data_IF_106056796210
#
_entry.id   IF_106056796210
#
_cell.length_a   1.000
_cell.length_b   1.000
_cell.length_c   1.000
_cell.angle_alpha   90.00
_cell.angle_beta   90.00
_cell.angle_gamma   90.00
#
_symmetry.space_group_name_H-M   'P 1'
#
loop_
_entity.id
_entity.type
_entity.pdbx_description
1 polymer ?
#
# COMPACT_ATOMS: atom_id res chain seq x y z
N UNK A 1 41.73 40.93 -36.44
CA UNK A 1 39.99 41.17 -37.12
C UNK A 1 39.23 40.04 -35.89
N UNK A 2 38.28 40.50 -34.95
CA UNK A 2 37.70 39.31 -34.10
C UNK A 2 36.60 38.85 -35.35
N UNK A 3 36.42 37.40 -34.85
CA UNK A 3 35.39 36.83 -36.10
C UNK A 3 34.59 37.43 -35.65
N UNK A 4 33.48 37.79 -36.77
CA UNK A 4 32.01 38.17 -37.12
C UNK A 4 31.28 36.79 -36.54
N UNK A 5 30.74 36.65 -35.52
CA UNK A 5 29.48 35.63 -35.15
C UNK A 5 28.38 36.03 -36.30
N UNK A 6 28.20 34.91 -36.55
CA UNK A 6 27.00 34.92 -37.99
C UNK A 6 25.70 34.60 -37.19
N UNK A 7 24.53 35.23 -36.74
CA UNK A 7 24.07 35.45 -35.97
C UNK A 7 22.74 34.10 -36.23
N UNK A 8 22.87 34.27 -37.65
CA UNK A 8 21.51 33.30 -37.96
C UNK A 8 21.98 31.29 -38.11
N UNK A 9 22.95 31.09 -36.99
CA UNK A 9 23.00 29.79 -37.15
C UNK A 9 22.73 29.19 -35.79
N UNK A 10 23.08 30.26 -35.29
CA UNK A 10 22.96 30.11 -33.47
C UNK A 10 21.44 29.87 -33.00
N UNK A 11 20.29 30.50 -33.56
CA UNK A 11 18.86 30.40 -33.01
C UNK A 11 18.44 29.02 -33.47
N UNK A 12 18.43 28.30 -34.88
CA UNK A 12 18.36 27.18 -34.81
C UNK A 12 18.47 25.72 -34.40
N UNK A 13 20.13 25.70 -33.82
CA UNK A 13 20.78 25.13 -33.08
C UNK A 13 20.64 25.29 -31.47
N UNK A 14 20.46 26.59 -31.00
CA UNK A 14 19.96 26.44 -29.69
C UNK A 14 18.55 25.72 -29.42
N UNK A 15 17.66 26.02 -30.30
CA UNK A 15 15.98 25.32 -30.61
C UNK A 15 16.23 23.40 -30.55
N UNK A 16 17.34 23.33 -31.36
CA UNK A 16 17.62 21.69 -31.42
C UNK A 16 18.29 21.22 -30.51
N UNK A 17 18.83 21.74 -29.70
CA UNK A 17 19.55 21.52 -28.24
C UNK A 17 18.66 21.25 -27.57
N UNK A 18 17.41 22.23 -27.24
CA UNK A 18 16.66 22.77 -26.07
C UNK A 18 15.97 21.48 -26.12
N UNK A 19 15.39 20.94 -27.81
CA UNK A 19 14.62 19.53 -28.14
C UNK A 19 15.12 18.71 -27.33
N UNK A 20 16.41 18.36 -28.11
CA UNK A 20 17.09 17.66 -27.49
C UNK A 20 17.32 17.24 -26.02
N UNK A 21 17.85 17.93 -25.22
CA UNK A 21 17.75 18.06 -23.94
C UNK A 21 15.96 17.44 -23.05
N UNK A 22 14.79 18.14 -23.20
CA UNK A 22 13.54 18.16 -23.26
C UNK A 22 12.65 16.44 -23.04
N UNK A 23 13.62 15.93 -24.40
CA UNK A 23 13.71 14.69 -24.84
C UNK A 23 14.67 13.58 -24.29
N UNK A 24 15.55 13.82 -23.39
CA UNK A 24 16.41 13.30 -22.60
C UNK A 24 16.15 13.23 -21.13
N UNK A 25 15.23 14.70 -20.63
CA UNK A 25 14.59 14.77 -19.19
C UNK A 25 13.62 13.61 -19.39
N UNK A 26 12.38 13.69 -19.93
CA UNK A 26 11.55 12.81 -20.03
C UNK A 26 11.35 11.50 -20.47
N UNK A 27 12.58 10.76 -20.94
CA UNK A 27 13.18 9.50 -21.08
C UNK A 27 13.01 8.52 -19.50
N UNK A 28 13.05 9.08 -18.50
CA UNK A 28 13.19 8.59 -17.09
C UNK A 28 13.27 7.45 -16.99
N UNK A 29 14.57 6.68 -17.35
CA UNK A 29 14.63 4.94 -17.42
C UNK A 29 14.82 4.82 -15.90
N UNK A 30 13.57 3.61 -15.11
CA UNK A 30 13.49 3.39 -14.08
C UNK A 30 12.61 1.79 -14.31
N UNK A 31 13.71 0.90 -14.66
CA UNK A 31 13.40 -0.53 -14.81
C UNK A 31 12.93 -1.00 -13.19
N UNK A 32 13.52 -0.56 -11.99
CA UNK A 32 13.36 -1.25 -11.16
C UNK A 32 13.17 0.30 -9.70
N UNK A 33 11.67 0.72 -9.55
CA UNK A 33 11.74 1.87 -8.87
C UNK A 33 11.30 1.93 -7.77
N UNK A 34 12.44 1.34 -6.98
CA UNK A 34 13.40 1.60 -5.59
C UNK A 34 13.14 2.96 -5.46
N UNK A 35 13.53 3.51 -4.08
CA UNK A 35 13.70 4.30 -3.42
C UNK A 35 15.18 4.99 -3.78
N UNK A 36 16.39 3.78 -4.02
CA UNK A 36 17.63 4.71 -4.12
C UNK A 36 17.70 4.89 -5.68
N UNK A 37 16.50 4.40 -6.51
CA UNK A 37 16.68 4.81 -8.15
C UNK A 37 16.14 6.25 -8.08
N UNK A 38 15.16 5.82 -7.65
CA UNK A 38 14.18 7.16 -7.78
C UNK A 38 15.08 8.64 -7.36
N UNK A 39 15.81 8.84 -6.45
CA UNK A 39 16.40 9.71 -6.00
C UNK A 39 17.82 9.79 -6.71
N UNK A 40 18.19 8.62 -7.30
CA UNK A 40 18.96 8.52 -8.35
C UNK A 40 18.44 9.57 -9.64
N UNK A 41 17.33 9.30 -10.14
CA UNK A 41 16.25 10.28 -11.15
C UNK A 41 16.63 11.86 -10.67
N UNK A 42 16.06 12.11 -9.15
CA UNK A 42 16.25 13.34 -8.26
C UNK A 42 16.98 13.75 -8.56
N UNK A 43 18.22 13.51 -8.31
CA UNK A 43 19.87 14.06 -8.56
C UNK A 43 20.51 14.40 -9.68
N UNK A 44 19.96 13.64 -10.74
CA UNK A 44 20.23 13.63 -12.66
C UNK A 44 19.10 15.05 -12.66
N UNK A 45 18.35 14.65 -12.89
CA UNK A 45 17.24 16.04 -12.79
C UNK A 45 17.78 16.96 -12.36
N UNK A 46 18.14 17.15 -11.20
CA UNK A 46 18.54 18.51 -9.76
C UNK A 46 19.96 18.96 -11.05
N UNK A 47 20.90 17.47 -11.36
CA UNK A 47 22.18 18.35 -11.82
C UNK A 47 21.59 19.44 -13.16
N UNK A 48 20.47 18.50 -14.28
CA UNK A 48 20.48 19.46 -15.16
C UNK A 48 19.59 20.96 -14.86
N UNK A 49 18.96 20.83 -13.93
CA UNK A 49 18.05 22.26 -13.41
C UNK A 49 19.66 23.42 -12.90
N UNK A 50 20.58 22.60 -12.14
CA UNK A 50 21.19 23.67 -11.55
C UNK A 50 22.54 23.95 -12.91
N UNK A 51 22.36 23.45 -13.89
CA UNK A 51 23.44 23.53 -14.61
C UNK A 51 22.65 24.81 -15.66
N UNK A 52 21.49 24.55 -15.97
CA UNK A 52 20.69 25.21 -16.45
C UNK A 52 20.63 26.95 -16.31
N UNK A 53 20.48 26.99 -14.58
CA UNK A 53 20.54 28.18 -14.09
C UNK A 53 21.62 28.71 -14.04
N UNK A 54 22.96 28.13 -14.16
CA UNK A 54 24.17 28.68 -13.92
C UNK A 54 24.34 29.39 -15.36
N UNK A 55 23.57 28.53 -16.68
CA UNK A 55 24.19 29.09 -17.83
C UNK A 55 23.23 30.45 -18.15
N UNK A 56 23.86 31.69 -17.18
CA UNK A 56 23.01 33.09 -17.39
C UNK A 56 22.36 33.03 -18.46
N UNK A 57 21.59 32.97 -19.04
CA UNK A 57 20.90 33.28 -20.48
C UNK A 57 20.73 35.25 -20.42
N UNK A 58 22.29 35.47 -20.83
CA UNK A 58 22.76 36.71 -20.66
C UNK A 58 21.53 37.75 -21.45
N UNK A 59 20.75 38.70 -20.42
CA UNK A 59 19.85 39.40 -20.88
C UNK A 59 20.56 40.60 -21.68
N UNK A 60 21.20 39.97 -23.05
CA UNK A 60 21.24 41.56 -24.22
C UNK A 60 21.63 40.79 -25.87
N UNK A 61 20.71 40.57 -26.61
CA UNK A 61 20.85 40.25 -27.60
C UNK A 61 19.22 41.31 -28.11
N UNK A 62 19.04 42.76 -28.32
CA UNK A 62 18.07 43.01 -29.38
C UNK A 62 18.48 42.76 -30.95
N UNK A 63 18.43 41.86 -31.36
CA UNK A 63 18.52 41.57 -32.98
C UNK A 63 16.51 41.08 -33.09
N UNK A 64 16.11 41.54 -34.06
CA UNK A 64 15.38 41.15 -35.31
C UNK A 64 14.81 39.52 -35.42
N UNK A 65 14.62 39.12 -35.03
CA UNK A 65 14.29 37.74 -34.87
C UNK A 65 12.85 37.12 -33.59
N UNK A 66 12.19 37.75 -33.71
CA UNK A 66 11.04 38.23 -32.85
C UNK A 66 10.50 36.84 -32.10
N UNK A 67 10.07 36.01 -33.41
CA UNK A 67 9.40 34.78 -33.54
C UNK A 67 9.87 33.82 -33.29
N UNK A 68 11.67 33.52 -34.04
CA UNK A 68 12.25 32.43 -33.49
C UNK A 68 13.00 32.38 -31.78
N UNK A 69 13.32 33.60 -31.79
CA UNK A 69 13.45 34.26 -30.17
C UNK A 69 12.80 33.61 -28.99
N UNK A 70 11.56 34.13 -29.18
CA UNK A 70 9.95 33.55 -28.20
C UNK A 70 10.24 32.77 -28.29
N UNK A 71 10.04 31.68 -28.95
CA UNK A 71 9.98 30.33 -29.63
C UNK A 71 11.15 29.63 -28.38
N UNK A 72 12.18 29.99 -28.53
CA UNK A 72 13.55 29.68 -27.63
C UNK A 72 13.42 29.59 -25.79
N UNK A 73 12.66 30.76 -25.74
CA UNK A 73 12.43 31.62 -24.42
C UNK A 73 10.95 30.38 -23.87
N UNK A 74 10.18 30.29 -24.68
CA UNK A 74 9.24 29.06 -24.28
C UNK A 74 9.48 28.11 -24.08
N UNK A 75 10.44 27.33 -24.79
CA UNK A 75 10.84 26.11 -24.49
C UNK A 75 11.47 25.90 -23.58
N UNK A 76 12.80 26.99 -23.12
CA UNK A 76 13.29 27.12 -22.00
C UNK A 76 12.84 27.25 -20.22
N UNK A 77 11.74 28.00 -20.96
CA UNK A 77 10.70 28.44 -19.35
C UNK A 77 9.87 27.00 -19.37
N UNK A 78 9.01 26.66 -20.32
CA UNK A 78 8.86 25.00 -20.35
C UNK A 78 9.26 23.82 -19.66
N UNK A 79 11.01 23.76 -20.25
CA UNK A 79 11.95 22.97 -19.80
C UNK A 79 11.78 23.11 -17.95
N UNK A 80 12.47 24.29 -17.52
CA UNK A 80 12.52 25.09 -16.49
C UNK A 80 11.52 24.52 -15.24
N UNK A 81 10.14 24.82 -15.91
CA UNK A 81 8.91 24.68 -15.00
C UNK A 81 8.96 23.37 -14.40
N UNK A 82 9.49 22.38 -16.07
CA UNK A 82 9.07 20.83 -16.23
C UNK A 82 10.22 20.41 -15.11
N UNK A 83 11.40 21.03 -15.18
CA UNK A 83 12.61 20.02 -14.09
C UNK A 83 12.09 20.59 -12.65
N UNK A 84 11.63 22.08 -12.24
CA UNK A 84 11.12 22.68 -11.06
C UNK A 84 10.27 21.89 -10.27
N UNK A 85 9.18 21.84 -10.85
CA UNK A 85 8.17 20.70 -10.49
C UNK A 85 8.39 18.97 -9.93
N UNK A 86 9.43 18.65 -11.66
CA UNK A 86 9.63 17.27 -11.93
C UNK A 86 10.88 16.71 -10.46
N UNK A 87 11.73 17.80 -9.74
CA UNK A 87 12.50 17.73 -8.77
C UNK A 87 11.93 17.50 -7.17
N UNK A 88 10.89 18.27 -7.20
CA UNK A 88 9.83 19.12 -5.83
C UNK A 88 9.02 18.23 -5.97
N UNK A 89 8.53 16.86 -6.98
CA UNK A 89 7.64 16.06 -6.58
C UNK A 89 8.65 14.65 -6.14
N UNK A 90 9.68 14.29 -7.25
CA UNK A 90 10.57 13.36 -6.80
C UNK A 90 11.01 13.48 -5.04
N UNK A 91 11.62 14.33 -4.76
CA UNK A 91 11.92 14.97 -3.67
C UNK A 91 10.55 14.32 -2.53
N UNK A 92 9.54 14.62 -2.61
CA UNK A 92 7.90 14.52 -1.78
C UNK A 92 8.50 13.03 -1.52
N UNK A 93 8.49 12.39 -3.21
CA UNK A 93 7.63 11.00 -3.36
C UNK A 93 9.06 10.18 -2.53
N UNK A 94 10.03 10.24 -2.58
CA UNK A 94 11.48 9.87 -1.48
C UNK A 94 10.74 9.57 -0.22
N UNK A 95 10.64 10.89 0.23
CA UNK A 95 10.34 10.86 1.27
C UNK A 95 8.95 9.97 1.67
N UNK A 96 8.05 10.29 1.39
CA UNK A 96 6.57 9.54 1.68
C UNK A 96 7.07 8.12 1.25
N UNK A 97 8.32 7.52 0.42
CA UNK A 97 8.08 6.19 0.12
C UNK A 97 9.03 5.42 0.78
N UNK A 98 10.12 5.87 1.49
CA UNK A 98 11.09 5.80 2.71
C UNK A 98 9.96 5.72 3.75
N UNK A 99 9.32 6.42 4.51
CA UNK A 99 8.17 6.28 5.19
C UNK A 99 7.35 4.74 5.40
N UNK A 100 6.76 5.10 3.70
CA UNK A 100 6.10 3.79 3.57
C UNK A 100 6.59 2.55 3.71
N UNK A 101 8.07 2.18 3.23
CA UNK A 101 8.97 1.11 3.49
C UNK A 101 8.97 0.53 5.13
N UNK A 102 9.35 1.90 5.44
CA UNK A 102 9.96 2.18 7.05
C UNK A 102 8.73 1.01 7.27
N UNK A 103 7.87 1.67 7.50
CA UNK A 103 6.15 0.83 8.03
C UNK A 103 5.38 -0.78 7.69
N UNK A 104 6.05 -0.27 6.73
CA UNK A 104 5.74 -2.10 6.05
C UNK A 104 6.58 -2.55 6.48
N UNK A 105 7.75 -2.23 6.86
CA UNK A 105 8.71 -3.39 7.33
C UNK A 105 8.55 -3.65 8.92
N UNK A 106 8.40 -2.72 9.42
CA UNK A 106 8.05 -2.36 10.96
C UNK A 106 6.69 -3.12 11.34
N UNK A 107 5.67 -3.17 10.57
CA UNK A 107 4.39 -3.68 10.85
C UNK A 107 4.48 -5.49 9.78
N UNK A 108 5.27 -5.80 9.14
CA UNK A 108 5.42 -6.90 9.26
C UNK A 108 6.22 -7.76 10.37
N UNK A 109 7.93 -7.22 10.78
CA UNK A 109 8.80 -7.73 11.70
C UNK A 109 7.76 -8.25 13.17
N UNK A 110 6.87 -7.18 13.14
CA UNK A 110 6.16 -6.88 14.42
C UNK A 110 5.15 -8.35 14.47
N UNK A 111 4.53 -8.23 13.20
CA UNK A 111 3.33 -8.95 13.00
C UNK A 111 3.55 -10.70 13.40
N UNK A 112 4.96 -10.91 12.77
CA UNK A 112 5.77 -12.26 12.99
C UNK A 112 6.14 -12.48 14.49
N UNK A 113 6.70 -11.41 15.02
CA UNK A 113 7.02 -11.84 16.43
C UNK A 113 5.85 -11.68 17.38
N UNK A 114 4.76 -11.41 16.68
CA UNK A 114 3.20 -11.61 17.11
C UNK A 114 2.25 -12.89 17.29
N UNK A 115 3.01 -13.43 16.01
CA UNK A 115 2.68 -14.92 15.47
C UNK A 115 3.72 -15.69 16.26
N UNK A 116 4.75 -15.72 16.55
CA UNK A 116 5.57 -16.47 16.92
C UNK A 116 5.25 -16.66 18.56
N UNK A 117 4.41 -15.68 19.42
CA UNK A 117 4.20 -15.52 20.65
C UNK A 117 2.60 -16.42 21.03
N UNK A 118 1.44 -16.14 19.93
CA UNK A 118 0.32 -16.85 19.98
C UNK A 118 0.73 -18.26 19.24
N UNK A 119 1.58 -18.59 18.62
CA UNK A 119 2.16 -20.04 18.61
C UNK A 119 3.12 -21.21 19.64
N UNK A 120 3.59 -19.70 20.51
CA UNK A 120 4.32 -20.79 21.62
C UNK A 120 2.77 -20.30 23.08
N UNK A 121 1.65 -19.59 23.33
CA UNK A 121 1.08 -19.99 23.87
C UNK A 121 -0.31 -21.16 23.26
N UNK A 122 -0.15 -21.20 21.89
CA UNK A 122 -1.23 -22.19 21.99
C UNK A 122 -0.18 -23.84 22.37
N UNK A 123 0.81 -23.99 21.71
CA UNK A 123 1.99 -24.70 22.19
C UNK A 123 2.07 -24.84 23.33
N UNK A 124 1.95 -24.04 24.53
CA UNK A 124 2.04 -24.08 25.97
C UNK A 124 0.34 -24.85 26.69
N UNK A 125 -0.96 -24.63 25.88
CA UNK A 125 -1.74 -24.99 26.69
C UNK A 125 -2.43 -26.10 25.66
N UNK A 126 -1.78 -26.81 24.79
CA UNK A 126 -2.04 -27.89 23.68
C UNK A 126 -0.99 -28.87 24.02
N UNK A 127 -0.27 -28.78 24.51
CA UNK A 127 1.14 -29.31 24.47
C UNK A 127 1.71 -30.36 26.21
N UNK A 128 0.32 -31.53 25.94
CA UNK A 128 0.41 -32.09 27.41
C UNK A 128 1.45 -33.26 27.16
N UNK A 129 2.81 -33.49 27.76
CA UNK A 129 3.97 -34.44 28.45
C UNK A 129 3.35 -34.42 29.80
N UNK A 130 2.48 -36.13 29.84
CA UNK A 130 2.38 -36.39 30.65
C UNK A 130 3.11 -36.90 31.98
N UNK A 131 4.42 -36.19 32.09
CA UNK A 131 5.28 -36.15 33.03
C UNK A 131 5.80 -34.73 33.95
N UNK A 132 5.20 -33.61 32.82
CA UNK A 132 5.94 -32.71 33.17
C UNK A 132 5.28 -31.70 33.91
N UNK A 133 5.76 -30.56 35.12
CA UNK A 133 5.34 -29.91 35.86
C UNK A 133 4.92 -28.64 35.07
N UNK A 134 4.41 -28.88 33.79
CA UNK A 134 4.94 -27.42 32.61
C UNK A 134 3.27 -27.28 32.24
N UNK A 135 1.67 -27.32 32.89
CA UNK A 135 0.50 -27.01 32.82
C UNK A 135 0.64 -25.49 33.12
N UNK A 136 0.79 -24.33 31.73
CA UNK A 136 0.72 -23.07 31.63
C UNK A 136 -0.70 -22.52 32.26
N UNK A 137 -1.04 -22.22 33.45
CA UNK A 137 -2.20 -21.90 34.16
C UNK A 137 -3.06 -21.36 33.22
N UNK A 138 -4.12 -21.60 33.32
CA UNK A 138 -5.11 -21.38 32.10
C UNK A 138 -5.66 -19.93 32.45
N UNK A 139 -5.76 -19.67 33.52
CA UNK A 139 -5.99 -17.72 34.33
C UNK A 139 -5.07 -17.09 33.31
N UNK A 140 -3.58 -17.45 33.29
CA UNK A 140 -2.39 -17.26 32.63
C UNK A 140 -2.37 -17.00 31.57
N UNK A 141 -2.82 -18.19 30.70
CA UNK A 141 -2.58 -18.20 29.24
C UNK A 141 -4.00 -16.82 28.61
N UNK A 142 -5.63 -17.32 29.34
CA UNK A 142 -6.07 -15.92 29.61
C UNK A 142 -5.70 -14.69 29.03
N UNK A 143 -4.95 -14.50 30.40
CA UNK A 143 -4.10 -12.84 30.27
C UNK A 143 -3.16 -12.33 29.24
N UNK A 144 -2.68 -13.84 28.84
CA UNK A 144 -1.39 -13.54 28.09
C UNK A 144 -2.45 -13.29 26.70
N UNK A 145 -3.29 -13.65 26.43
CA UNK A 145 -4.22 -13.90 25.16
C UNK A 145 -5.18 -12.57 24.68
N UNK A 146 -5.74 -11.80 26.02
CA UNK A 146 -5.85 -10.12 25.98
C UNK A 146 -4.88 -9.23 25.93
N UNK A 147 -3.59 -9.66 26.48
CA UNK A 147 -2.59 -8.94 25.91
C UNK A 147 -2.44 -8.58 24.23
N UNK A 148 -2.49 -10.21 24.05
CA UNK A 148 -2.35 -10.01 22.69
C UNK A 148 -2.83 -9.08 21.67
N UNK A 149 -4.66 -9.45 22.21
CA UNK A 149 -5.21 -8.39 21.47
C UNK A 149 -5.00 -7.09 21.96
N UNK A 150 -4.54 -6.79 22.47
CA UNK A 150 -4.37 -5.21 23.31
C UNK A 150 -3.59 -4.79 22.45
N UNK A 151 -2.47 -5.41 21.78
CA UNK A 151 -1.28 -5.05 21.12
C UNK A 151 -1.91 -5.18 20.01
N UNK A 152 -2.66 -6.35 19.54
CA UNK A 152 -3.15 -5.86 17.61
C UNK A 152 -3.91 -4.64 17.62
N UNK A 153 -4.56 -4.47 18.47
CA UNK A 153 -5.22 -3.34 18.08
C UNK A 153 -4.36 -1.77 18.07
N UNK A 154 -3.21 -2.04 18.90
CA UNK A 154 -2.05 -0.41 18.17
C UNK A 154 -1.42 -0.78 17.10
N UNK A 155 -1.59 -1.94 16.43
CA UNK A 155 -0.94 -2.52 14.92
C UNK A 155 -2.00 -2.35 14.44
N UNK A 156 -3.47 -1.85 14.46
CA UNK A 156 -4.36 -1.08 13.99
C UNK A 156 -4.02 0.16 13.66
N UNK A 157 -3.84 1.19 14.79
CA UNK A 157 -3.25 2.52 14.41
C UNK A 157 -2.16 2.44 13.63
N UNK A 158 -1.73 1.45 13.38
CA UNK A 158 0.59 2.05 13.17
C UNK A 158 -0.42 1.49 11.27
N UNK A 159 -1.52 0.53 10.93
CA UNK A 159 -2.07 0.00 9.80
C UNK A 159 -2.55 1.66 8.97
N UNK A 160 -3.38 2.28 9.72
CA UNK A 160 -3.56 3.32 9.40
C UNK A 160 -2.32 4.57 9.29
N UNK A 161 -1.65 4.60 9.61
CA UNK A 161 -0.34 5.59 9.32
C UNK A 161 -0.11 4.89 8.22
N UNK A 162 0.63 3.25 7.65
CA UNK A 162 1.20 2.79 6.87
C UNK A 162 0.59 3.25 5.33
N UNK A 163 -1.30 2.91 5.57
CA UNK A 163 -2.27 3.72 4.35
C UNK A 163 -2.16 5.25 4.56
N UNK A 164 -1.95 5.63 5.32
CA UNK A 164 -2.12 7.50 4.78
C UNK A 164 -0.68 7.42 4.66
N UNK A 165 0.59 6.44 4.08
CA UNK A 165 1.67 7.16 3.48
C UNK A 165 1.44 6.64 2.04
N UNK A 166 0.65 5.49 1.85
CA UNK A 166 0.35 4.42 0.38
C UNK A 166 -0.48 5.61 -0.04
N UNK A 167 -1.32 6.23 0.94
CA UNK A 167 -2.70 7.39 -0.39
C UNK A 167 -1.18 8.70 -0.41
N UNK A 168 -0.61 9.22 0.04
CA UNK A 168 0.49 10.24 -0.09
C UNK A 168 1.19 9.37 -1.32
N UNK A 169 1.97 8.44 -1.23
CA UNK A 169 2.65 8.31 -2.51
C UNK A 169 1.70 7.84 -3.89
N UNK A 170 0.28 7.63 -3.77
CA UNK A 170 -0.33 7.70 -4.74
C UNK A 170 -0.69 8.64 -5.55
N UNK A 171 -1.05 9.56 -4.71
CA UNK A 171 -1.37 11.11 -5.34
C UNK A 171 -0.67 11.92 -5.98
N UNK A 172 1.17 11.58 -5.09
CA UNK A 172 2.51 11.81 -5.96
C UNK A 172 2.62 11.32 -6.86
N UNK A 173 2.49 9.94 -6.94
CA UNK A 173 2.73 9.68 -8.74
C UNK A 173 1.66 9.51 -9.46
N UNK A 174 -0.03 9.63 -9.34
CA UNK A 174 -0.74 10.10 -10.04
C UNK A 174 -0.38 11.82 -10.82
N UNK A 175 -0.03 12.58 -10.01
CA UNK A 175 0.80 14.27 -10.43
C UNK A 175 1.81 14.01 -10.90
N UNK A 176 2.76 13.08 -10.85
CA UNK A 176 3.87 12.94 -11.47
C UNK A 176 3.32 11.75 -13.21
N UNK A 177 2.39 11.34 -12.81
CA UNK A 177 2.00 10.66 -14.42
C UNK A 177 1.44 11.57 -15.02
N UNK A 178 0.38 12.34 -14.59
CA UNK A 178 -0.10 13.32 -15.14
C UNK A 178 0.76 14.73 -15.45
N UNK A 179 2.09 15.34 -14.95
CA UNK A 179 2.42 16.33 -15.18
C UNK A 179 3.45 15.56 -17.13
N UNK A 180 4.34 14.55 -16.29
CA UNK A 180 4.98 13.68 -17.58
C UNK A 180 3.93 13.76 -18.73
N UNK A 181 3.24 12.83 -18.43
CA UNK A 181 1.93 13.24 -20.00
C UNK A 181 1.66 14.21 -20.27
N UNK A 182 1.14 15.61 -20.10
CA UNK A 182 1.12 16.59 -20.20
C UNK A 182 2.60 17.06 -20.97
N UNK A 183 3.32 17.68 -20.88
CA UNK A 183 4.44 18.13 -21.31
C UNK A 183 5.03 16.83 -22.82
N UNK A 184 5.13 15.73 -22.15
CA UNK A 184 5.29 14.44 -23.76
C UNK A 184 4.44 15.04 -24.63
N UNK A 185 3.04 15.48 -24.47
CA UNK A 185 2.05 15.56 -25.28
C UNK A 185 2.50 16.80 -26.33
N UNK A 186 2.66 18.22 -25.26
CA UNK A 186 3.05 19.46 -26.08
C UNK A 186 4.13 19.05 -26.89
N UNK A 187 5.39 18.14 -26.88
CA UNK A 187 6.51 18.24 -26.98
C UNK A 187 6.33 17.02 -28.64
N UNK A 188 5.46 16.31 -28.56
CA UNK A 188 4.79 15.28 -30.01
C UNK A 188 5.89 14.36 -29.25
N UNK A 189 6.42 14.22 -28.27
CA UNK A 189 7.11 12.79 -27.35
C UNK A 189 6.20 11.63 -27.05
N UNK A 190 6.61 10.47 -27.73
CA UNK A 190 6.02 9.28 -27.75
C UNK A 190 6.59 8.31 -26.27
N UNK A 191 7.31 9.33 -25.63
CA UNK A 191 8.46 8.65 -24.35
C UNK A 191 7.33 8.21 -23.14
N UNK A 192 6.58 7.11 -22.90
CA UNK A 192 5.93 6.71 -21.92
C UNK A 192 6.73 6.64 -20.67
N UNK A 193 6.58 6.72 -19.71
CA UNK A 193 7.52 6.88 -18.25
C UNK A 193 6.21 5.61 -17.49
N UNK A 194 6.42 4.15 -17.11
CA UNK A 194 5.69 3.27 -16.90
C UNK A 194 5.84 2.88 -15.47
N UNK A 195 7.31 3.03 -14.91
CA UNK A 195 7.88 3.24 -13.26
C UNK A 195 7.18 3.61 -12.32
N UNK A 196 6.07 4.88 -12.57
CA UNK A 196 4.76 5.20 -11.43
C UNK A 196 3.94 4.08 -11.24
N UNK A 197 4.02 3.41 -12.58
CA UNK A 197 2.74 2.37 -11.94
C UNK A 197 3.16 0.84 -11.37
N UNK A 198 4.46 0.86 -12.06
CA UNK A 198 5.13 -0.14 -11.37
C UNK A 198 5.23 0.17 -9.92
N UNK A 199 5.30 0.99 -9.29
CA UNK A 199 5.34 1.50 -7.77
C UNK A 199 4.53 1.45 -7.13
N UNK A 200 3.43 2.23 -7.97
CA UNK A 200 2.18 1.49 -7.21
C UNK A 200 1.42 0.36 -7.42
N UNK A 201 1.88 -0.20 -8.10
CA UNK A 201 1.46 -1.66 -7.57
C UNK A 201 2.53 -2.32 -6.61
N UNK A 202 3.58 -1.98 -6.87
CA UNK A 202 4.07 -2.97 -5.65
C UNK A 202 3.70 -2.20 -4.11
N UNK A 203 3.48 -0.88 -4.27
CA UNK A 203 3.13 -0.35 -3.12
C UNK A 203 1.63 -0.74 -2.67
N UNK A 204 0.59 -1.71 -3.39
CA UNK A 204 -0.60 -2.06 -3.12
C UNK A 204 -0.11 -3.66 -2.66
N UNK A 205 0.72 -4.29 -3.18
CA UNK A 205 1.17 -5.35 -2.82
C UNK A 205 1.65 -5.79 -1.45
N UNK A 206 2.65 -4.38 -0.96
CA UNK A 206 2.84 -4.66 -0.13
C UNK A 206 2.23 -4.03 1.08
N UNK A 207 1.33 -3.17 0.71
CA UNK A 207 0.14 -3.16 1.65
C UNK A 207 -0.74 -4.16 1.97
N UNK A 208 -1.10 -4.89 1.05
CA UNK A 208 -2.05 -5.64 1.07
C UNK A 208 -1.58 -7.09 1.90
N UNK A 209 -0.30 -7.61 1.61
CA UNK A 209 0.66 -8.41 2.66
C UNK A 209 0.29 -8.01 4.28
N UNK A 210 0.91 -6.62 4.45
CA UNK A 210 0.53 -6.38 6.00
C UNK A 210 -1.12 -6.34 5.95
N UNK A 211 -2.42 -6.29 5.72
CA UNK A 211 -2.99 -5.85 5.94
C UNK A 211 -3.51 -7.36 5.77
N UNK A 212 -3.06 -8.44 5.40
CA UNK A 212 -3.85 -9.97 5.29
C UNK A 212 -3.10 -10.26 6.39
N UNK A 213 -1.51 -10.50 6.59
CA UNK A 213 -0.80 -10.66 7.92
C UNK A 213 -1.72 -10.17 9.28
N UNK A 214 -2.23 -9.41 8.85
CA UNK A 214 -2.76 -8.50 10.46
C UNK A 214 -4.02 -9.36 10.75
N UNK A 215 -5.05 -9.09 9.46
CA UNK A 215 -6.05 -9.58 10.06
C UNK A 215 -5.93 -11.35 10.48
N UNK A 216 -5.10 -12.02 9.12
CA UNK A 216 -4.92 -13.69 9.42
C UNK A 216 -5.05 -13.40 11.40
N UNK A 217 -3.78 -13.03 11.95
CA UNK A 217 -3.28 -13.12 13.11
C UNK A 217 -4.29 -12.63 14.51
N UNK A 218 -5.08 -11.44 14.10
CA UNK A 218 -6.70 -11.58 14.32
C UNK A 218 -7.57 -12.02 14.50
N UNK A 219 -7.70 -13.02 13.35
CA UNK A 219 -8.68 -14.13 12.95
C UNK A 219 -8.03 -15.28 14.13
N UNK A 220 -6.69 -16.04 14.19
CA UNK A 220 -6.24 -16.73 14.83
C UNK A 220 -5.98 -16.60 16.44
N UNK A 221 -5.86 -15.50 16.68
CA UNK A 221 -5.80 -14.66 18.23
C UNK A 221 -7.50 -14.86 18.98
N UNK A 222 -8.36 -14.82 17.81
CA UNK A 222 -9.43 -14.61 18.39
C UNK A 222 -10.03 -16.35 18.63
N UNK A 223 -9.72 -17.42 17.75
CA UNK A 223 -10.42 -18.31 17.35
C UNK A 223 -9.61 -18.96 18.86
N UNK A 224 -8.24 -18.71 18.96
CA UNK A 224 -7.77 -19.05 20.06
C UNK A 224 -8.28 -18.39 21.73
N UNK A 225 -8.55 -17.25 21.74
CA UNK A 225 -9.40 -17.43 22.89
C UNK A 225 -10.65 -17.79 23.21
N UNK A 226 -11.12 -17.87 22.25
CA UNK A 226 -12.49 -18.80 22.19
C UNK A 226 -12.14 -19.99 22.71
N UNK A 227 -11.29 -20.43 22.36
CA UNK A 227 -10.70 -21.80 22.99
C UNK A 227 -10.69 -21.83 24.14
N UNK A 228 -9.68 -20.78 24.81
CA UNK A 228 -9.53 -21.06 26.10
C UNK A 228 -10.29 -20.85 27.04
N UNK A 229 -11.74 -20.20 26.76
CA UNK A 229 -13.26 -20.08 27.43
C UNK A 229 -13.51 -20.72 27.63
N UNK A 230 -13.76 -21.82 26.51
CA UNK A 230 -14.41 -22.75 26.36
C UNK A 230 -13.88 -23.65 27.17
N UNK A 231 -12.17 -24.01 27.73
CA UNK A 231 -11.35 -25.37 28.55
C UNK A 231 -11.81 -24.49 30.11
N UNK A 232 -12.07 -23.05 30.02
CA UNK A 232 -12.19 -22.85 31.27
C UNK A 232 -13.88 -23.54 31.84
N UNK A 233 -14.65 -23.26 31.03
CA UNK A 233 -16.02 -23.60 31.50
C UNK A 233 -15.75 -25.27 31.17
N UNK A 234 -15.45 -26.02 31.02
CA UNK A 234 -15.31 -27.40 31.41
C UNK A 234 -14.52 -27.68 32.53
N UNK A 235 -13.48 -26.94 32.91
CA UNK A 235 -12.85 -27.31 34.55
C UNK A 235 -13.85 -26.42 35.79
N UNK A 236 -14.81 -25.43 35.40
CA UNK A 236 -15.91 -25.56 36.30
C UNK A 236 -16.84 -26.31 36.49
N UNK A 237 -17.52 -27.34 35.34
CA UNK A 237 -18.32 -28.50 35.51
C UNK A 237 -17.45 -29.73 36.72
N UNK A 238 -17.50 -28.88 37.75
CA UNK A 238 -16.80 -30.60 38.72
C UNK A 238 -17.51 -31.65 38.09
N UNK A 239 -16.96 -32.66 38.99
CA UNK A 239 -17.48 -33.70 38.65
C UNK A 239 -18.89 -34.24 39.44
N UNK A 240 -19.74 -34.46 38.51
CA UNK A 240 -21.51 -34.52 39.04
C UNK A 240 -20.89 -35.61 39.63
N UNK A 241 -21.02 -35.47 41.33
CA UNK A 241 -22.04 -36.65 42.19
C UNK A 241 -21.41 -38.16 42.40
N UNK A 242 -20.29 -38.57 42.26
CA UNK A 242 -20.31 -39.47 43.22
C UNK A 242 -20.80 -39.29 44.71
N UNK A 243 -21.85 -39.32 44.78
CA UNK A 243 -22.59 -39.70 46.04
C UNK A 243 -23.18 -41.38 45.81
N UNK A 244 -22.73 -41.95 47.20
CA UNK A 244 -22.62 -42.98 47.89
C UNK A 244 -23.50 -44.09 47.69
N UNK A 245 -23.56 -45.06 47.25
CA UNK A 245 -24.29 -46.40 47.94
C UNK A 245 -24.40 -46.48 49.63
N UNK A 246 -25.85 -46.34 49.99
CA UNK A 246 -25.68 -46.42 51.22
C UNK A 246 -27.19 -47.60 51.15
N UNK A 247 -27.66 -48.44 51.42
CA UNK A 247 -28.62 -49.57 51.39
C UNK A 247 -30.02 -48.59 51.78
N UNK A 248 -31.27 -49.09 51.39
CA UNK A 248 -32.26 -48.96 52.12
C UNK A 248 -33.28 -49.06 51.07
N UNK A 249 -34.24 -50.09 51.56
CA UNK A 249 -35.09 -50.82 50.90
C UNK A 249 -36.35 -50.24 50.02
N UNK A 250 -37.01 -50.75 49.02
CA UNK A 250 -38.42 -50.55 48.68
C UNK A 250 -38.90 -48.99 48.50
N UNK A 251 -39.32 -48.73 47.23
CA UNK A 251 -39.77 -49.29 46.16
C UNK A 251 -40.80 -48.84 45.13
N UNK A 252 -40.72 -48.90 43.70
CA UNK A 252 -42.13 -48.75 42.97
C UNK A 252 -41.15 -48.55 41.37
N UNK A 253 -41.60 -49.74 40.25
CA UNK A 253 -41.86 -49.60 39.09
C UNK A 253 -42.30 -48.22 38.30
N UNK A 254 -42.38 -48.54 36.90
CA UNK A 254 -42.92 -47.40 36.23
C UNK A 254 -42.23 -46.08 35.65
N UNK A 255 -41.88 -45.62 34.47
CA UNK A 255 -42.67 -46.10 33.55
C UNK A 255 -41.48 -45.81 32.08
N UNK A 256 -41.17 -46.71 30.92
CA UNK A 256 -40.58 -46.65 29.84
C UNK A 256 -41.03 -45.87 28.77
N UNK A 257 -40.35 -44.74 28.14
CA UNK A 257 -40.85 -44.74 26.54
C UNK A 257 -40.67 -43.33 26.38
N UNK A 258 -39.46 -42.68 25.18
CA UNK A 258 -39.80 -43.47 24.12
C UNK A 258 -38.30 -42.80 23.78
N UNK A 259 -37.79 -43.91 22.95
CA UNK A 259 -36.72 -43.49 21.61
C UNK A 259 -37.33 -42.43 20.69
N UNK A 260 -36.29 -41.72 20.25
CA UNK A 260 -36.46 -40.96 18.77
C UNK A 260 -34.82 -40.52 18.29
N UNK A 261 -34.33 -41.38 17.81
CA UNK A 261 -32.98 -40.86 16.83
C UNK A 261 -33.74 -40.74 15.43
N UNK A 262 -33.77 -39.38 15.66
CA UNK A 262 -33.80 -38.83 13.51
C UNK A 262 -33.32 -37.62 13.43
N UNK A 263 -32.03 -37.74 13.01
CA UNK A 263 -31.42 -36.66 11.97
C UNK A 263 -31.24 -35.03 11.92
N UNK A 264 -29.90 -34.67 12.18
CA UNK A 264 -29.53 -33.19 11.74
C UNK A 264 -30.51 -32.55 10.65
N UNK A 265 -30.47 -30.92 10.78
CA UNK A 265 -30.39 -30.28 9.42
C UNK A 265 -29.22 -29.19 9.87
N UNK A 266 -28.08 -29.31 9.29
CA UNK A 266 -27.32 -28.28 8.70
C UNK A 266 -28.26 -26.72 8.80
N UNK A 267 -27.99 -25.75 9.57
CA UNK A 267 -28.72 -24.55 9.29
C UNK A 267 -28.04 -23.81 9.66
N UNK A 268 -27.47 -22.90 9.13
CA UNK A 268 -26.85 -21.35 9.07
C UNK A 268 -27.79 -20.26 9.95
N UNK A 269 -27.27 -19.51 10.68
CA UNK A 269 -27.57 -18.13 11.59
C UNK A 269 -27.05 -16.84 11.74
N UNK A 270 -27.01 -16.25 10.71
CA UNK A 270 -26.68 -15.37 10.68
C UNK A 270 -26.45 -14.50 11.95
N UNK A 271 -25.69 -13.40 12.65
CA UNK A 271 -26.04 -12.31 13.84
C UNK A 271 -25.95 -11.35 13.21
N UNK A 272 -27.18 -10.31 13.62
CA UNK A 272 -27.79 -8.86 13.46
C UNK A 272 -26.58 -7.73 13.34
N UNK A 273 -26.96 -6.93 12.43
CA UNK A 273 -26.04 -5.89 11.97
C UNK A 273 -26.16 -4.66 12.80
N UNK A 274 -24.96 -4.62 13.14
CA UNK A 274 -24.60 -3.12 14.11
C UNK A 274 -23.40 -2.87 12.73
N UNK A 275 -24.27 -1.56 12.42
CA UNK A 275 -23.60 -0.47 11.69
C UNK A 275 -21.90 -0.48 12.27
N UNK A 276 -20.67 -1.01 11.80
CA UNK A 276 -19.25 -0.52 11.84
C UNK A 276 -19.09 -1.03 10.08
N UNK A 277 -18.06 -0.09 9.39
CA UNK A 277 -18.39 0.40 8.33
C UNK A 277 -17.33 -0.84 8.14
N UNK A 278 -17.63 -1.85 6.92
CA UNK A 278 -16.71 -2.85 6.41
C UNK A 278 -15.78 -2.34 5.75
N UNK A 279 -14.49 -2.97 5.48
CA UNK A 279 -13.28 -2.00 4.53
C UNK A 279 -13.79 -2.80 3.51
N UNK A 280 -13.83 -2.22 1.90
CA UNK A 280 -13.87 -2.36 1.16
C UNK A 280 -13.59 -3.71 0.24
N UNK A 281 -13.73 -4.20 -0.35
CA UNK A 281 -13.26 -5.14 -0.96
C UNK A 281 -12.40 -4.98 -2.09
N UNK A 282 -11.41 -5.44 -2.47
CA UNK A 282 -10.79 -5.36 -3.88
C UNK A 282 -11.37 -5.15 -5.03
N UNK A 283 -12.08 -5.54 -5.87
CA UNK A 283 -12.96 -5.13 -6.65
C UNK A 283 -13.83 -3.74 -6.55
N UNK A 284 -14.02 -3.44 -5.77
CA UNK A 284 -14.85 -1.80 -5.26
C UNK A 284 -13.62 -0.78 -4.78
N UNK A 285 -12.27 -0.71 -4.65
CA UNK A 285 -10.92 -0.63 -4.94
C UNK A 285 -10.28 -0.09 -6.04
N UNK A 286 -10.32 -1.14 -6.74
CA UNK A 286 -10.12 -1.00 -8.03
C UNK A 286 -10.67 0.09 -9.11
N UNK A 287 -12.18 0.17 -8.64
CA UNK A 287 -13.24 0.89 -9.32
C UNK A 287 -13.13 2.49 -9.22
N UNK A 288 -12.12 2.88 -8.17
CA UNK A 288 -11.57 4.47 -8.07
C UNK A 288 -11.01 5.03 -9.75
N UNK A 289 -12.16 5.20 -10.49
CA UNK A 289 -11.92 5.87 -12.15
C UNK A 289 -11.12 6.39 -12.45
N UNK A 290 -9.93 5.14 -13.19
CA UNK A 290 -9.17 6.30 -14.51
C UNK A 290 -9.91 7.28 -15.13
N UNK A 291 -9.88 8.28 -15.48
CA UNK A 291 -10.62 9.09 -16.50
C UNK A 291 -9.98 8.26 -18.06
N UNK A 292 -11.09 7.40 -18.06
CA UNK A 292 -11.11 6.90 -19.69
C UNK A 292 -11.48 7.57 -20.67
N UNK A 293 -10.04 8.79 -20.61
CA UNK A 293 -9.99 9.75 -21.89
C UNK A 293 -9.96 8.96 -22.96
N UNK A 294 -10.24 7.75 -23.49
CA UNK A 294 -10.21 7.42 -24.85
C UNK A 294 -11.53 6.78 -25.44
N UNK A 295 -12.47 8.27 -26.00
CA UNK A 295 -13.51 7.91 -26.33
C UNK A 295 -13.41 8.66 -27.59
N UNK A 296 -13.80 8.21 -28.90
CA UNK A 296 -14.16 8.44 -29.79
C UNK A 296 -13.68 9.76 -30.38
N UNK A 297 -12.85 9.34 -31.45
CA UNK A 297 -12.76 10.71 -32.58
C UNK A 297 -13.80 10.72 -33.83
N UNK A 298 -14.84 11.75 -33.86
CA UNK A 298 -15.96 11.18 -34.96
C UNK A 298 -14.76 11.14 -36.56
N UNK A 299 -15.10 10.20 -37.29
CA UNK A 299 -14.70 10.20 -38.66
C UNK A 299 -15.00 11.27 -39.62
N UNK A 300 -14.56 11.41 -40.40
CA UNK A 300 -14.87 12.35 -41.04
C UNK A 300 -15.25 12.14 -42.07
N UNK A 301 -16.46 12.96 -42.53
CA UNK A 301 -17.90 12.88 -43.84
C UNK A 301 -16.79 12.91 -44.83
N UNK A 302 -17.50 11.91 -45.89
CA UNK A 302 -16.86 12.03 -47.56
C UNK A 302 -17.76 13.09 -47.95
N UNK A 303 -17.13 14.16 -49.00
CA UNK A 303 -17.74 15.23 -49.40
C UNK A 303 -18.15 14.09 -51.22
N UNK A 304 -19.18 14.31 -51.37
CA UNK A 304 -18.81 14.40 -52.99
C UNK A 304 -19.50 15.78 -52.92
#
# INVERSE_FOLDING_TARGET
MPPTRTPGIEVPLALALTDSLLLCVLQEPLEDPSVSQIEALHSRLEAVAHTLEKVNFGSEVILEEVGQSTRLSDKLNLLCAYLEQRIGSLQALVQVQTDFESSVKDLLQGLDGLWTRLEELHAGVTLTKKDSQGNRDLASAQADAECLVSVLGQYQNKLQSCQDHQKDSTQLLQDLTWSHTHISSKVNSGSESVWPELLLQSNIEQFDKVQESLSSLEQQTATFKTHLQGLGKENQKGPVGALVYTNGADSSLESLNSLELVDLPLRSSTPLVTKTRSPLSLRERSALKFPSAMGCLPKPGKKK
#
